data_IF_146742535822
#
_entry.id   IF_146742535822
#
_cell.length_a   1.000
_cell.length_b   1.000
_cell.length_c   1.000
_cell.angle_alpha   90.00
_cell.angle_beta   90.00
_cell.angle_gamma   90.00
#
_symmetry.space_group_name_H-M   'P 1'
#
loop_
_entity.id
_entity.type
_entity.pdbx_description
1 polymer ?
#
# COMPACT_ATOMS: atom_id res chain seq x y z
N UNK A 1 14.12 -4.23 -16.88
CA UNK A 1 13.16 -4.30 -16.52
C UNK A 1 13.57 -4.42 -15.06
N UNK A 2 12.83 -3.63 -14.21
CA UNK A 2 12.71 -3.83 -13.12
C UNK A 2 13.04 -5.06 -12.23
N UNK A 3 14.48 -4.75 -11.12
CA UNK A 3 14.63 -6.14 -10.49
C UNK A 3 13.50 -6.01 -9.48
N UNK A 4 12.62 -7.35 -9.34
CA UNK A 4 11.22 -7.31 -8.30
C UNK A 4 12.03 -8.30 -7.31
N UNK A 5 13.11 -8.18 -6.80
CA UNK A 5 13.69 -8.40 -4.99
C UNK A 5 14.12 -7.23 -4.30
N UNK A 6 13.85 -6.15 -4.96
CA UNK A 6 14.18 -5.19 -4.45
C UNK A 6 13.29 -4.24 -3.73
N UNK A 7 13.31 -4.34 -2.51
CA UNK A 7 11.98 -3.69 -1.33
C UNK A 7 12.78 -2.70 -0.81
N UNK A 8 11.80 -1.87 -0.09
CA UNK A 8 11.56 -0.57 0.54
C UNK A 8 12.65 -0.75 1.29
N UNK A 9 12.51 -1.68 2.42
CA UNK A 9 13.85 -2.03 3.54
C UNK A 9 15.38 -1.90 2.62
N UNK A 10 15.66 -1.78 1.53
CA UNK A 10 16.58 -1.79 1.35
C UNK A 10 17.09 -0.65 0.42
N UNK A 11 16.03 0.27 -0.08
CA UNK A 11 16.18 1.20 -1.03
C UNK A 11 16.18 2.43 0.09
N UNK A 12 15.55 2.40 0.80
CA UNK A 12 14.97 3.46 2.09
C UNK A 12 14.39 3.09 3.26
N UNK A 13 15.90 2.50 4.07
CA UNK A 13 15.43 1.94 5.25
C UNK A 13 15.05 2.94 6.33
N UNK A 14 14.81 4.61 6.12
CA UNK A 14 14.11 4.95 6.98
C UNK A 14 12.57 5.24 6.64
N UNK A 15 12.56 5.27 5.41
CA UNK A 15 11.22 4.94 4.93
C UNK A 15 9.84 3.61 5.68
N UNK A 16 10.96 2.56 5.70
CA UNK A 16 10.73 1.48 6.29
C UNK A 16 10.52 1.31 7.26
N UNK A 17 11.47 2.02 8.10
CA UNK A 17 11.18 2.42 10.09
C UNK A 17 10.05 2.83 9.92
N UNK A 18 9.61 4.03 9.83
CA UNK A 18 8.51 4.87 9.38
C UNK A 18 7.19 4.05 9.17
N UNK A 19 7.30 3.17 8.55
CA UNK A 19 5.77 2.26 8.21
C UNK A 19 5.89 1.43 9.09
N UNK A 20 6.83 0.62 9.30
CA UNK A 20 6.76 -0.33 10.62
C UNK A 20 6.42 0.15 11.81
N UNK A 21 6.69 2.09 12.32
CA UNK A 21 6.52 2.45 13.65
C UNK A 21 4.84 2.67 13.68
N UNK A 22 4.44 2.65 12.48
CA UNK A 22 2.70 3.47 12.62
C UNK A 22 2.49 1.62 12.31
N UNK A 23 2.81 0.52 11.80
CA UNK A 23 1.99 -0.56 11.95
C UNK A 23 1.53 -0.47 13.45
N UNK A 24 2.88 -0.76 14.05
CA UNK A 24 2.83 -1.00 15.63
C UNK A 24 2.19 0.44 16.44
N UNK A 25 2.10 1.23 15.87
CA UNK A 25 1.16 2.53 16.80
C UNK A 25 -0.67 1.64 16.11
N UNK A 26 -0.87 1.46 15.11
CA UNK A 26 -2.21 0.60 14.53
C UNK A 26 -2.43 -0.26 15.72
N UNK A 27 -1.61 -1.03 15.57
CA UNK A 27 -1.85 -2.40 16.80
C UNK A 27 -1.96 -2.07 18.12
N UNK A 28 -1.46 -1.44 18.60
CA UNK A 28 -1.30 -0.68 20.47
C UNK A 28 -2.12 0.09 20.40
N UNK A 29 -2.95 0.84 19.77
CA UNK A 29 -4.19 1.82 20.22
C UNK A 29 -5.60 1.59 19.74
N UNK A 30 -6.37 1.98 20.63
CA UNK A 30 -7.88 2.03 20.18
C UNK A 30 -8.55 3.13 19.39
N UNK A 31 -8.70 2.29 18.05
CA UNK A 31 -9.36 3.64 17.22
C UNK A 31 -10.67 3.62 17.19
N UNK A 32 -11.17 5.13 17.33
CA UNK A 32 -12.47 5.40 17.56
C UNK A 32 -12.99 6.64 16.80
N UNK A 33 -11.93 7.24 15.90
CA UNK A 33 -12.15 7.82 14.71
C UNK A 33 -13.18 7.41 13.95
N UNK A 34 -14.57 7.75 13.98
CA UNK A 34 -16.08 6.88 13.05
C UNK A 34 -15.24 6.53 11.82
N UNK A 35 -15.22 7.51 11.23
CA UNK A 35 -14.39 7.54 9.92
C UNK A 35 -13.31 6.54 9.34
N UNK A 36 -12.17 6.34 10.34
CA UNK A 36 -11.02 5.57 10.27
C UNK A 36 -11.46 3.90 10.19
N UNK A 37 -10.96 3.05 9.40
CA UNK A 37 -11.15 1.42 9.56
C UNK A 37 -9.42 0.95 8.64
N UNK A 38 -9.79 -0.12 8.85
CA UNK A 38 -8.38 -0.94 8.97
C UNK A 38 -8.64 -1.44 7.54
N UNK A 39 -8.21 -1.46 6.36
CA UNK A 39 -8.35 -2.24 4.67
C UNK A 39 -7.82 -3.87 4.83
N UNK A 40 -8.68 -5.08 4.45
CA UNK A 40 -8.23 -5.93 4.26
C UNK A 40 -6.77 -6.22 4.32
N UNK A 41 -6.17 -7.46 4.03
CA UNK A 41 -4.59 -7.72 3.62
C UNK A 41 -5.21 -7.97 2.10
N UNK A 42 -6.35 -8.44 1.57
CA UNK A 42 -6.33 -8.66 0.15
C UNK A 42 -6.70 -7.19 -0.59
N UNK A 43 -7.19 -6.59 -0.26
CA UNK A 43 -7.72 -4.69 -0.91
C UNK A 43 -6.11 -3.93 -0.52
N UNK A 44 -5.10 -4.65 0.09
CA UNK A 44 -3.70 -3.82 0.08
C UNK A 44 -3.09 -4.33 -0.54
N UNK A 45 -2.79 -5.73 -0.96
CA UNK A 45 -2.34 -6.87 -1.77
C UNK A 45 -3.20 -6.08 -3.05
N UNK A 46 -4.03 -5.95 -3.82
CA UNK A 46 -4.86 -5.45 -4.71
C UNK A 46 -3.98 -4.37 -5.12
N UNK A 47 -3.62 -3.28 -4.48
CA UNK A 47 -3.26 -1.71 -4.34
C UNK A 47 -2.32 -1.65 -4.94
N UNK A 48 -0.86 -2.97 -4.40
CA UNK A 48 0.25 -2.82 -5.10
C UNK A 48 0.64 -4.09 -5.80
N UNK A 49 -0.98 -4.01 -6.81
CA UNK A 49 -0.26 -4.78 -8.20
C UNK A 49 -0.02 -4.09 -9.46
N UNK A 50 0.69 -4.93 -10.63
CA UNK A 50 0.93 -3.74 -11.89
C UNK A 50 0.11 -3.28 -12.73
N UNK A 51 -1.24 -2.70 -11.79
CA UNK A 51 -2.58 -2.52 -12.10
C UNK A 51 -2.18 -0.40 -11.96
N UNK A 52 -1.21 -0.16 -11.16
CA UNK A 52 -0.77 1.08 -11.26
C UNK A 52 -0.01 1.30 -12.04
N UNK A 53 0.35 0.59 -13.07
CA UNK A 53 1.43 1.02 -13.75
C UNK A 53 0.58 1.41 -15.11
N UNK A 54 -0.49 1.11 -15.12
CA UNK A 54 -2.06 1.56 -16.42
C UNK A 54 -2.38 2.61 -16.63
N UNK A 55 -1.75 3.31 -17.64
CA UNK A 55 -2.38 4.12 -18.37
C UNK A 55 -4.27 4.00 -19.00
N UNK A 56 -5.21 4.06 -18.85
CA UNK A 56 -6.62 3.52 -18.95
C UNK A 56 -7.33 4.07 -19.09
N UNK A 57 -7.56 5.46 -19.68
CA UNK A 57 -8.00 6.65 -20.02
C UNK A 57 -9.64 6.06 -20.72
N UNK A 58 -10.76 6.74 -20.66
CA UNK A 58 -11.91 5.97 -21.19
C UNK A 58 -12.57 4.74 -20.30
N UNK A 59 -13.32 4.23 -21.01
CA UNK A 59 -14.50 3.21 -20.02
C UNK A 59 -14.25 2.03 -20.85
N UNK A 60 -14.36 1.04 -19.95
CA UNK A 60 -14.69 -0.44 -20.62
C UNK A 60 -15.27 -1.11 -22.32
N UNK A 61 -14.64 -1.04 -22.99
CA UNK A 61 -14.67 -1.41 -24.46
C UNK A 61 -14.84 0.09 -24.98
N UNK A 62 -14.55 1.34 -24.63
CA UNK A 62 -14.59 2.58 -24.94
C UNK A 62 -12.91 3.26 -25.21
N UNK A 63 -12.58 3.92 -26.28
CA UNK A 63 -11.47 4.21 -25.93
C UNK A 63 -11.77 5.87 -25.90
#
# INVERSE_FOLDING_TARGET
MYHRNILVEQTDPELWAAIQAENARQEHHIELIASENYASPAVMAAQGTQLTNKYAEGYPGKR
#
